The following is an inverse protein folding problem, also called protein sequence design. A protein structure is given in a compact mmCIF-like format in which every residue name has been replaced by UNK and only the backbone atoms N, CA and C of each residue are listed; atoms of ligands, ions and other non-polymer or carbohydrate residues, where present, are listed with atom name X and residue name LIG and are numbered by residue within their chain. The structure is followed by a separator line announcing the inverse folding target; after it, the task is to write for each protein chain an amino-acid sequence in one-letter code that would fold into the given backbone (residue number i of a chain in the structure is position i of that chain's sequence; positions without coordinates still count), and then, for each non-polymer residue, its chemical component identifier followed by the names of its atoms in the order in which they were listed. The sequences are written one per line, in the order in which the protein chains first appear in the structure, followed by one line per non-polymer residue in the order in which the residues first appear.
data_IF_808783603288
#
_entry.id   IF_808783603288
#
_cell.length_a   1.000
_cell.length_b   1.000
_cell.length_c   1.000
_cell.angle_alpha   90.00
_cell.angle_beta   90.00
_cell.angle_gamma   90.00
#
_symmetry.space_group_name_H-M   'P 1'
#
loop_
_entity.id
_entity.type
_entity.pdbx_description
1 polymer ?
#
# COMPACT_ATOMS: atom_id res chain seq x y z
N UNK A 1 -27.15 -43.43 15.01
CA UNK A 1 -26.83 -43.60 14.10
C UNK A 1 -25.84 -42.50 13.38
N UNK A 2 -24.31 -42.15 13.91
CA UNK A 2 -23.61 -41.38 13.87
C UNK A 2 -22.99 -41.23 12.56
N UNK A 3 -23.44 -39.95 11.99
CA UNK A 3 -22.88 -39.82 10.21
C UNK A 3 -21.80 -40.22 10.01
N UNK A 4 -21.12 -40.97 8.97
CA UNK A 4 -19.77 -41.08 8.36
C UNK A 4 -19.87 -40.11 7.51
N UNK A 5 -18.58 -39.34 8.00
CA UNK A 5 -18.51 -38.56 6.73
C UNK A 5 -17.28 -39.28 6.47
N UNK A 6 -17.02 -38.23 4.77
CA UNK A 6 -16.02 -39.08 3.93
C UNK A 6 -14.22 -38.45 4.01
N UNK A 7 -14.25 -37.84 5.13
CA UNK A 7 -12.79 -37.69 5.08
C UNK A 7 -11.72 -37.93 6.33
N UNK A 8 -10.79 -38.47 6.35
CA UNK A 8 -10.09 -38.81 7.30
C UNK A 8 -9.00 -37.87 8.26
N UNK A 9 -9.10 -38.50 9.42
CA UNK A 9 -8.44 -37.53 10.55
C UNK A 9 -7.28 -37.82 10.52
N UNK A 10 -6.41 -37.27 9.99
CA UNK A 10 -4.59 -37.42 10.36
C UNK A 10 -3.85 -36.47 11.10
N UNK A 11 -3.55 -37.70 12.38
CA UNK A 11 -2.95 -36.64 13.60
C UNK A 11 -1.67 -36.26 13.19
N UNK A 12 -0.90 -35.03 13.57
CA UNK A 12 0.21 -34.19 12.94
C UNK A 12 1.32 -34.27 13.58
N UNK A 13 2.62 -35.18 13.04
CA UNK A 13 3.55 -35.12 14.13
C UNK A 13 4.03 -34.31 14.64
N UNK A 14 4.21 -34.78 15.62
CA UNK A 14 5.76 -33.81 16.52
C UNK A 14 6.77 -32.81 15.73
N UNK A 15 6.98 -33.47 14.73
CA UNK A 15 8.09 -32.52 13.25
C UNK A 15 6.99 -32.04 12.75
N UNK A 16 6.19 -32.13 12.23
CA UNK A 16 5.40 -31.42 11.50
C UNK A 16 5.31 -29.73 12.20
N UNK A 17 4.12 -30.53 13.42
CA UNK A 17 3.96 -29.50 14.25
C UNK A 17 4.87 -28.27 14.01
N UNK A 18 6.03 -28.45 14.85
CA UNK A 18 7.12 -27.64 14.80
C UNK A 18 7.11 -26.61 13.77
N UNK A 19 7.18 -27.15 12.34
CA UNK A 19 7.26 -26.04 11.10
C UNK A 19 6.31 -25.23 11.04
N UNK A 20 4.90 -26.05 11.39
CA UNK A 20 3.28 -25.13 11.57
C UNK A 20 3.59 -23.67 12.57
N UNK A 21 3.64 -24.36 13.90
CA UNK A 21 4.23 -23.27 14.51
C UNK A 21 5.17 -21.52 13.95
N UNK A 22 6.38 -22.56 13.72
CA UNK A 22 7.31 -21.66 12.95
C UNK A 22 6.68 -20.93 11.63
N UNK A 23 5.63 -21.57 10.92
CA UNK A 23 5.29 -20.41 10.24
C UNK A 23 4.04 -19.58 10.70
N UNK A 24 3.58 -20.57 11.83
CA UNK A 24 2.53 -19.24 12.56
C UNK A 24 3.45 -18.52 13.22
N UNK A 25 4.77 -18.08 13.94
CA UNK A 25 5.16 -17.25 14.27
C UNK A 25 5.83 -16.46 13.28
N UNK A 26 5.63 -16.99 12.48
CA UNK A 26 5.94 -15.89 10.82
C UNK A 26 5.09 -14.57 10.27
N UNK A 27 3.94 -15.48 10.47
CA UNK A 27 2.51 -14.22 9.98
C UNK A 27 1.95 -13.15 10.56
N UNK A 28 2.52 -12.53 11.56
CA UNK A 28 2.45 -11.38 11.90
C UNK A 28 3.39 -10.44 11.40
N UNK A 29 4.68 -10.78 10.86
CA UNK A 29 5.64 -9.95 10.58
C UNK A 29 5.57 -9.66 8.99
N UNK A 30 5.04 -8.31 8.62
CA UNK A 30 5.22 -7.52 7.52
C UNK A 30 6.14 -8.01 6.64
N UNK A 31 6.06 -9.27 5.54
CA UNK A 31 6.85 -10.04 4.49
C UNK A 31 6.80 -9.14 3.44
N UNK A 32 8.08 -7.86 3.62
CA UNK A 32 8.56 -7.40 1.63
C UNK A 32 9.05 -8.26 0.77
N UNK A 33 8.47 -8.65 0.21
CA UNK A 33 8.84 -9.57 -0.93
C UNK A 33 9.60 -8.65 -1.96
N UNK A 34 10.85 -8.64 -2.46
CA UNK A 34 11.62 -8.53 -3.45
C UNK A 34 12.23 -9.41 -4.47
N UNK A 35 11.69 -9.07 -5.89
CA UNK A 35 12.45 -9.71 -6.84
C UNK A 35 13.25 -9.50 -7.53
N UNK A 36 14.67 -9.52 -7.56
CA UNK A 36 15.50 -9.51 -8.72
C UNK A 36 15.77 -10.35 -9.46
N UNK A 37 16.16 -10.19 -11.17
CA UNK A 37 16.62 -10.44 -12.14
C UNK A 37 17.87 -10.59 -12.18
N UNK A 38 18.27 -11.73 -12.04
CA UNK A 38 19.94 -11.60 -11.81
C UNK A 38 20.75 -12.50 -13.22
N UNK A 39 21.23 -11.63 -13.91
CA UNK A 39 22.13 -12.69 -15.44
C UNK A 39 23.09 -13.51 -14.54
N UNK A 40 22.90 -14.76 -14.81
CA UNK A 40 23.57 -15.52 -14.46
C UNK A 40 24.35 -16.21 -15.48
N UNK A 41 24.46 -15.76 -16.83
CA UNK A 41 24.95 -16.40 -17.94
C UNK A 41 26.87 -16.48 -17.83
N UNK A 42 27.55 -15.41 -17.15
CA UNK A 42 28.82 -15.80 -16.41
C UNK A 42 29.21 -16.54 -15.53
N UNK A 43 28.72 -16.38 -14.25
CA UNK A 43 28.36 -17.61 -13.59
C UNK A 43 28.30 -18.90 -14.20
N UNK A 44 27.77 -19.51 -14.87
CA UNK A 44 27.38 -20.59 -15.67
C UNK A 44 28.97 -20.88 -16.47
N UNK A 45 29.48 -19.96 -17.23
CA UNK A 45 30.21 -19.90 -18.13
C UNK A 45 31.61 -20.32 -17.12
N UNK A 46 31.57 -19.10 -16.08
CA UNK A 46 32.91 -19.63 -14.82
C UNK A 46 32.92 -20.80 -14.56
N UNK A 47 31.90 -21.46 -13.55
CA UNK A 47 31.58 -22.84 -12.76
C UNK A 47 32.07 -24.15 -14.20
N UNK A 48 31.41 -23.70 -15.52
CA UNK A 48 32.29 -24.69 -16.33
C UNK A 48 33.45 -24.71 -16.54
N UNK A 49 34.10 -24.04 -16.59
CA UNK A 49 35.67 -23.64 -17.18
C UNK A 49 36.13 -24.29 -15.78
N UNK A 50 35.95 -23.85 -14.20
CA UNK A 50 36.91 -24.40 -13.48
C UNK A 50 36.45 -25.97 -13.12
N UNK A 51 35.36 -26.08 -13.81
CA UNK A 51 34.79 -27.68 -14.05
C UNK A 51 35.74 -28.43 -14.96
N UNK A 52 36.54 -27.99 -16.11
CA UNK A 52 37.56 -28.65 -16.89
C UNK A 52 38.48 -28.46 -16.59
N UNK A 53 39.11 -27.22 -15.69
CA UNK A 53 40.61 -27.14 -14.98
C UNK A 53 40.97 -28.13 -13.63
N UNK A 54 39.80 -28.17 -13.05
CA UNK A 54 40.08 -28.47 -11.58
C UNK A 54 39.39 -29.88 -11.53
N UNK A 55 38.47 -30.18 -12.25
CA UNK A 55 37.67 -31.74 -12.22
C UNK A 55 36.65 -31.64 -11.17
N UNK A 56 36.63 -30.56 -9.69
CA UNK A 56 35.74 -30.27 -9.44
C UNK A 56 34.39 -29.67 -9.88
N UNK A 57 32.96 -30.07 -8.92
CA UNK A 57 31.82 -29.71 -9.30
C UNK A 57 31.38 -28.73 -8.70
N UNK A 58 31.60 -27.22 -9.26
CA UNK A 58 31.11 -26.10 -8.25
C UNK A 58 29.48 -25.86 -8.34
N UNK A 59 28.89 -26.31 -7.49
CA UNK A 59 27.48 -25.21 -7.44
C UNK A 59 27.13 -23.90 -7.19
N UNK A 60 26.48 -23.25 -7.96
CA UNK A 60 25.86 -22.41 -7.49
C UNK A 60 25.82 -21.22 -6.55
N UNK A 61 24.98 -22.55 -5.38
CA UNK A 61 25.18 -22.54 -3.84
C UNK A 61 26.41 -21.71 -3.55
N UNK A 62 27.60 -22.72 -3.73
CA UNK A 62 28.75 -22.05 -3.00
C UNK A 62 29.27 -20.80 -3.52
N UNK A 63 28.69 -20.21 -5.25
CA UNK A 63 29.37 -19.22 -5.15
C UNK A 63 28.14 -17.85 -4.48
N UNK A 64 27.37 -18.51 -4.28
CA UNK A 64 26.15 -16.91 -3.82
C UNK A 64 27.16 -17.45 -2.38
N UNK A 65 27.07 -18.58 -1.37
CA UNK A 65 27.09 -18.21 -0.40
C UNK A 65 28.68 -17.47 0.04
N UNK A 66 29.63 -17.77 -0.76
CA UNK A 66 30.98 -17.18 -1.18
C UNK A 66 30.58 -15.43 -0.95
N UNK A 67 29.86 -14.76 -1.58
CA UNK A 67 29.55 -13.64 -2.16
C UNK A 67 28.78 -13.22 -0.92
N UNK A 68 28.05 -13.59 -0.59
CA UNK A 68 27.80 -12.75 0.55
C UNK A 68 28.28 -12.94 1.93
N UNK A 69 29.36 -14.18 1.93
CA UNK A 69 30.17 -14.05 3.33
C UNK A 69 31.28 -13.29 3.23
N UNK A 70 31.65 -12.37 1.61
CA UNK A 70 32.57 -11.49 1.15
C UNK A 70 31.62 -9.96 1.29
N UNK A 71 30.73 -9.92 1.12
CA UNK A 71 30.17 -8.91 1.16
C UNK A 71 29.55 -8.88 2.79
N UNK A 72 29.33 -9.97 3.92
CA UNK A 72 29.30 -9.53 5.29
C UNK A 72 30.74 -8.67 5.60
N UNK A 73 31.83 -9.63 5.18
CA UNK A 73 33.33 -9.07 5.76
C UNK A 73 33.69 -7.20 5.31
N UNK A 74 33.31 -7.26 4.00
CA UNK A 74 33.10 -5.75 2.94
C UNK A 74 32.41 -5.03 4.32
N UNK A 75 31.17 -5.16 4.93
CA UNK A 75 30.63 -4.03 5.67
C UNK A 75 30.78 -4.39 6.86
N UNK A 76 31.77 -4.71 7.16
CA UNK A 76 32.63 -4.71 8.52
C UNK A 76 33.55 -3.80 8.38
N UNK A 77 34.36 -3.31 7.62
CA UNK A 77 35.19 -2.19 7.85
C UNK A 77 34.48 -1.08 7.27
N UNK A 78 33.25 -0.32 6.88
CA UNK A 78 32.95 0.85 6.60
C UNK A 78 33.33 1.80 7.83
N UNK A 79 33.96 3.16 7.83
CA UNK A 79 33.57 4.03 8.78
C UNK A 79 32.92 4.28 9.36
N UNK A 80 32.09 3.92 10.63
CA UNK A 80 31.11 4.52 11.05
C UNK A 80 30.91 6.05 10.98
N UNK A 81 29.99 6.25 10.10
CA UNK A 81 29.77 7.55 9.83
C UNK A 81 29.27 8.41 11.25
N UNK A 82 29.68 9.21 11.95
CA UNK A 82 29.33 9.82 13.16
C UNK A 82 28.51 10.82 12.61
N UNK A 83 27.27 10.40 13.28
CA UNK A 83 26.07 11.21 13.11
C UNK A 83 26.30 12.85 13.76
N UNK A 84 26.62 13.44 13.07
CA UNK A 84 27.12 15.06 13.09
C UNK A 84 25.42 15.90 13.81
N UNK A 85 25.92 16.15 15.35
CA UNK A 85 24.79 16.54 15.91
C UNK A 85 23.99 17.50 15.43
N UNK A 86 22.77 17.58 15.05
CA UNK A 86 21.19 18.58 15.47
C UNK A 86 21.84 19.29 16.19
N UNK A 87 21.92 20.70 16.52
CA UNK A 87 21.94 21.79 17.10
C UNK A 87 20.57 22.09 18.31
N UNK A 88 20.52 21.80 19.08
CA UNK A 88 18.96 22.45 19.95
C UNK A 88 18.94 23.84 19.89
N UNK A 89 17.76 24.46 19.35
CA UNK A 89 17.14 25.35 19.45
C UNK A 89 16.03 25.74 19.97
N UNK A 90 15.24 25.94 21.11
CA UNK A 90 14.21 26.12 21.91
C UNK A 90 14.06 27.67 22.02
N UNK A 91 12.68 27.98 22.08
CA UNK A 91 11.32 27.60 22.69
C UNK A 91 10.43 28.46 21.82
N UNK A 92 9.20 28.22 22.01
CA UNK A 92 8.10 28.61 22.61
C UNK A 92 6.64 27.96 22.78
N UNK A 93 6.41 27.47 23.71
CA UNK A 93 4.84 27.48 24.22
C UNK A 93 3.58 27.60 23.12
N UNK A 94 2.69 26.93 22.77
CA UNK A 94 1.25 26.68 21.90
C UNK A 94 0.88 25.47 23.02
N UNK A 95 -0.21 26.31 24.19
CA UNK A 95 -1.73 25.62 24.66
C UNK A 95 -1.99 24.41 23.83
N UNK A 96 -2.51 23.59 25.26
CA UNK A 96 -3.00 22.26 25.74
C UNK A 96 -4.32 22.39 25.38
N UNK A 97 -5.08 21.92 24.34
CA UNK A 97 -6.81 21.94 24.31
C UNK A 97 -6.84 20.57 24.55
N UNK A 98 -7.10 19.83 26.04
CA UNK A 98 -8.27 19.15 26.66
C UNK A 98 -8.62 18.26 25.62
N UNK A 99 -8.34 16.66 26.25
CA UNK A 99 -8.55 15.81 25.82
C UNK A 99 -10.47 15.10 26.40
N UNK A 100 -11.39 15.16 25.54
CA UNK A 100 -12.42 15.10 25.89
C UNK A 100 -12.53 13.41 25.36
N UNK A 101 -12.13 12.70 26.54
CA UNK A 101 -13.04 11.00 26.73
C UNK A 101 -13.97 11.22 26.89
N UNK A 102 -15.16 10.48 25.12
CA UNK A 102 -16.48 10.63 25.15
C UNK A 102 -16.50 9.16 25.11
N UNK A 103 -17.80 8.67 25.58
CA UNK A 103 -18.14 6.86 25.53
C UNK A 103 -17.63 6.47 24.25
N UNK A 104 -17.11 5.39 24.21
CA UNK A 104 -16.99 3.89 23.55
C UNK A 104 -18.45 3.44 22.74
N UNK A 105 -18.73 3.72 21.01
CA UNK A 105 -19.84 3.11 20.55
C UNK A 105 -20.48 1.62 20.46
N UNK A 106 -21.28 1.23 21.51
CA UNK A 106 -22.30 0.43 21.49
C UNK A 106 -22.90 -0.33 19.72
N UNK A 107 -21.67 -0.85 18.94
CA UNK A 107 -22.23 -1.43 17.52
C UNK A 107 -22.74 -2.71 18.05
N UNK A 108 -24.02 -2.86 17.50
CA UNK A 108 -24.96 -3.96 17.06
C UNK A 108 -25.46 -3.79 16.04
N UNK A 109 -25.88 -4.54 14.75
CA UNK A 109 -25.63 -4.79 13.98
C UNK A 109 -26.58 -4.47 12.85
N UNK A 110 -25.41 -4.14 11.63
CA UNK A 110 -26.34 -4.95 10.53
C UNK A 110 -26.93 -3.49 9.31
N UNK A 111 -26.48 -2.61 9.38
CA UNK A 111 -26.85 -1.61 8.07
C UNK A 111 -25.95 -0.89 7.71
N UNK A 112 -25.84 -0.12 6.38
CA UNK A 112 -24.45 0.00 6.19
C UNK A 112 -24.02 1.18 6.44
N UNK A 113 -22.66 0.69 6.63
CA UNK A 113 -21.93 2.15 7.26
C UNK A 113 -21.49 3.15 5.53
N UNK A 114 -22.40 3.98 5.99
CA UNK A 114 -22.31 5.15 5.12
C UNK A 114 -20.94 5.96 5.53
N UNK A 115 -19.79 5.31 4.71
CA UNK A 115 -18.46 6.36 5.00
C UNK A 115 -19.03 7.90 4.74
N UNK A 116 -19.37 8.70 5.84
CA UNK A 116 -19.30 10.49 5.93
C UNK A 116 -17.59 10.93 5.33
N UNK A 117 -17.53 10.98 4.11
CA UNK A 117 -16.37 11.80 3.95
C UNK A 117 -17.06 13.23 4.06
N UNK A 118 -16.11 14.39 4.70
CA UNK A 118 -16.29 15.73 4.73
C UNK A 118 -15.66 16.17 3.82
N UNK A 119 -15.89 16.96 2.95
CA UNK A 119 -15.52 17.44 1.71
C UNK A 119 -15.05 18.61 2.62
N UNK A 120 -13.68 19.65 2.95
CA UNK A 120 -13.45 20.65 3.13
C UNK A 120 -13.96 22.01 1.92
N UNK A 121 -13.92 23.01 2.69
CA UNK A 121 -14.56 24.06 1.71
C UNK A 121 -13.12 24.59 0.99
N UNK A 122 -13.64 24.37 -0.52
CA UNK A 122 -13.17 24.77 -1.92
C UNK A 122 -11.88 23.45 -2.55
N UNK A 123 -12.48 22.21 -1.45
CA UNK A 123 -12.17 21.50 -2.15
C UNK A 123 -12.97 20.95 -3.56
N UNK A 124 -12.14 20.20 -4.66
CA UNK A 124 -12.69 19.64 -5.62
C UNK A 124 -12.48 18.24 -5.93
N UNK A 125 -12.01 17.64 -5.45
CA UNK A 125 -11.33 15.80 -5.12
C UNK A 125 -11.24 15.76 -3.69
N UNK A 126 -11.75 14.83 -3.17
CA UNK A 126 -10.91 14.12 -1.81
C UNK A 126 -10.69 12.59 -2.40
N UNK A 127 -10.04 11.75 -2.46
CA UNK A 127 -9.34 10.73 -2.56
C UNK A 127 -8.92 10.11 -1.31
N UNK A 128 -9.44 8.60 -1.51
CA UNK A 128 -8.55 8.50 -0.15
C UNK A 128 -8.35 6.74 -0.31
N UNK A 129 -7.27 5.97 -0.36
CA UNK A 129 -7.07 4.91 -0.78
C UNK A 129 -6.60 4.29 0.67
N UNK A 130 -7.60 2.80 0.84
CA UNK A 130 -7.22 2.38 2.26
C UNK A 130 -6.96 0.68 2.11
N UNK A 131 -6.35 0.15 2.84
CA UNK A 131 -5.84 -1.18 2.23
C UNK A 131 -4.64 -1.80 2.09
N UNK A 132 -4.58 -3.10 1.56
CA UNK A 132 -3.70 -3.94 1.68
C UNK A 132 -2.52 -5.00 2.59
N UNK A 133 -1.72 -5.53 2.18
CA UNK A 133 -0.98 -6.35 3.19
C UNK A 133 0.28 -4.78 4.18
N UNK A 134 0.05 -3.67 3.54
CA UNK A 134 0.70 -2.82 4.87
C UNK A 134 -0.23 -1.98 5.80
N UNK A 135 -1.07 -2.24 5.42
CA UNK A 135 -2.32 -1.51 6.10
C UNK A 135 -2.17 0.22 5.73
N UNK A 136 -1.90 0.50 4.37
CA UNK A 136 -1.89 1.95 3.80
C UNK A 136 -3.05 2.50 3.89
N UNK A 137 -3.04 3.70 3.87
CA UNK A 137 -4.56 4.85 4.66
C UNK A 137 -3.74 5.84 4.06
N UNK A 138 -3.92 6.30 2.34
CA UNK A 138 -3.83 7.43 1.75
C UNK A 138 -4.77 8.26 1.87
N UNK A 139 -4.70 9.62 2.19
CA UNK A 139 -5.92 10.63 1.39
C UNK A 139 -5.20 11.97 1.09
N UNK A 140 -6.04 11.98 0.20
CA UNK A 140 -5.29 13.65 -1.00
C UNK A 140 -6.71 14.53 -1.22
N UNK A 141 -6.65 15.48 -0.80
CA UNK A 141 -7.90 16.79 -1.03
C UNK A 141 -6.80 17.90 -2.11
N UNK A 142 -7.39 17.57 -3.31
CA UNK A 142 -7.30 18.56 -4.51
C UNK A 142 -8.08 19.91 -4.53
N UNK A 143 -7.87 20.55 -4.35
CA UNK A 143 -8.43 22.35 -4.44
C UNK A 143 -8.88 22.65 -6.06
N UNK A 144 -9.58 23.31 -6.14
CA UNK A 144 -9.66 24.37 -7.53
C UNK A 144 -9.11 24.84 -7.92
N UNK A 145 -7.91 25.18 -6.83
CA UNK A 145 -6.43 26.19 -7.15
C UNK A 145 -5.08 25.66 -7.23
N UNK A 146 -5.29 24.34 -7.75
CA UNK A 146 -3.95 23.88 -7.81
C UNK A 146 -3.29 23.04 -6.69
N UNK A 147 -3.96 23.56 -5.42
CA UNK A 147 -3.14 22.95 -4.12
C UNK A 147 -3.76 21.62 -3.89
N UNK A 148 -2.72 20.99 -3.97
CA UNK A 148 -2.66 19.10 -3.21
C UNK A 148 -2.56 19.31 -1.46
N UNK A 149 -3.04 18.28 -1.10
CA UNK A 149 -2.75 17.98 0.56
C UNK A 149 -2.65 16.80 0.64
N UNK A 150 -1.85 16.61 1.01
CA UNK A 150 -1.87 14.77 1.55
C UNK A 150 -2.32 14.45 3.36
N UNK A 151 -2.71 13.34 3.34
CA UNK A 151 -2.86 12.77 4.86
C UNK A 151 -2.70 13.37 6.28
N UNK A 152 -0.32 13.82 5.57
CA UNK A 152 0.21 13.97 6.80
C UNK A 152 0.30 15.43 6.56
N UNK A 153 -0.73 16.51 5.95
CA UNK A 153 -0.47 17.36 5.79
C UNK A 153 0.73 18.33 4.68
N UNK A 154 1.21 17.51 4.25
CA UNK A 154 2.34 17.73 3.07
C UNK A 154 1.40 18.82 2.06
N UNK A 155 2.02 19.90 1.50
CA UNK A 155 1.23 20.45 0.35
C UNK A 155 1.93 20.44 -0.44
N UNK A 156 1.59 20.45 -2.02
CA UNK A 156 1.99 21.12 -3.19
C UNK A 156 0.94 22.09 -4.21
N UNK A 157 1.69 22.11 -5.54
CA UNK A 157 0.96 23.37 -5.87
C UNK A 157 1.26 23.02 -7.07
N UNK A 158 -0.09 22.48 -7.81
CA UNK A 158 0.37 22.24 -9.38
C UNK A 158 -0.76 23.46 -9.96
N UNK A 159 -0.65 23.44 -11.72
CA UNK A 159 -1.66 24.34 -12.34
C UNK A 159 -3.01 24.22 -11.98
N UNK A 160 -3.45 24.94 -11.81
CA UNK A 160 -5.03 25.20 -11.72
C UNK A 160 -5.63 24.75 -13.02
N UNK A 161 -5.26 24.98 -14.20
CA UNK A 161 -5.65 24.30 -15.17
C UNK A 161 -5.78 22.94 -15.49
N UNK A 162 -4.50 22.19 -14.60
CA UNK A 162 -4.47 20.53 -14.88
C UNK A 162 -5.76 20.24 -14.01
N UNK A 163 -5.69 20.79 -12.68
CA UNK A 163 -6.79 20.70 -11.78
C UNK A 163 -8.26 20.57 -12.35
N UNK A 164 -8.47 21.76 -13.30
CA UNK A 164 -9.79 21.55 -14.30
C UNK A 164 -9.51 20.54 -15.56
N UNK A 165 -9.18 20.12 -15.88
CA UNK A 165 -8.67 19.24 -17.20
C UNK A 165 -9.02 17.55 -16.01
N UNK A 166 -8.73 17.01 -15.39
CA UNK A 166 -8.83 16.18 -14.60
C UNK A 166 -10.33 16.00 -13.98
N UNK A 167 -10.54 17.11 -14.10
CA UNK A 167 -12.20 17.24 -13.45
C UNK A 167 -13.11 17.30 -14.35
N UNK A 168 -12.77 17.95 -15.39
CA UNK A 168 -13.80 17.49 -17.02
C UNK A 168 -13.64 16.19 -17.31
N UNK A 169 -12.36 15.44 -17.16
CA UNK A 169 -12.30 14.20 -17.56
C UNK A 169 -12.73 12.62 -16.57
N UNK A 170 -12.74 13.28 -15.45
CA UNK A 170 -13.73 12.88 -14.74
C UNK A 170 -15.29 12.99 -14.68
N UNK A 171 -15.88 13.73 -14.97
CA UNK A 171 -17.21 13.95 -15.67
C UNK A 171 -17.65 13.64 -16.89
N UNK A 172 -16.89 13.70 -17.73
CA UNK A 172 -16.57 12.75 -19.44
C UNK A 172 -16.90 11.43 -19.12
N UNK A 173 -16.18 10.59 -17.87
CA UNK A 173 -16.26 9.42 -17.82
C UNK A 173 -17.75 8.58 -17.26
N UNK A 174 -18.25 9.88 -16.98
CA UNK A 174 -19.86 9.60 -16.52
C UNK A 174 -20.12 9.34 -14.99
N UNK A 175 -18.76 9.82 -13.75
CA UNK A 175 -19.08 9.68 -12.75
C UNK A 175 -20.02 10.25 -11.48
N UNK A 176 -20.70 11.14 -12.41
CA UNK A 176 -22.49 11.71 -11.62
C UNK A 176 -23.21 10.18 -11.58
N UNK A 177 -23.28 9.44 -12.35
CA UNK A 177 -24.00 8.25 -12.96
C UNK A 177 -23.98 7.23 -12.27
N UNK A 178 -22.49 6.87 -11.95
CA UNK A 178 -21.83 5.45 -11.27
C UNK A 178 -22.65 5.08 -10.07
N UNK A 179 -22.87 4.10 -9.17
CA UNK A 179 -23.76 4.00 -8.31
C UNK A 179 -22.38 4.49 -7.22
N UNK A 180 -22.88 4.78 -5.67
CA UNK A 180 -22.42 4.88 -4.43
C UNK A 180 -21.35 4.11 -4.13
N UNK A 181 -21.99 2.92 -4.28
CA UNK A 181 -21.09 2.25 -3.69
C UNK A 181 -21.24 0.32 -4.79
N UNK A 182 -19.49 -0.29 -4.59
CA UNK A 182 -19.17 -1.22 -5.36
C UNK A 182 -18.72 -2.06 -4.26
N UNK A 183 -18.95 -2.55 -3.40
CA UNK A 183 -18.41 -3.23 -1.78
C UNK A 183 -19.12 -4.77 -2.32
N UNK A 184 -18.62 -5.99 -2.58
CA UNK A 184 -18.37 -7.06 -2.60
C UNK A 184 -18.89 -7.31 -0.83
N UNK A 185 -19.29 -8.54 -0.26
CA UNK A 185 -19.56 -9.01 1.28
C UNK A 185 -18.83 -9.59 1.53
N UNK A 186 -17.48 -10.24 0.05
CA UNK A 186 -16.32 -10.60 0.95
C UNK A 186 -15.02 -10.04 0.99
N UNK A 187 -14.98 -8.60 1.60
CA UNK A 187 -13.85 -8.10 1.50
C UNK A 187 -12.53 -8.54 2.53
N UNK A 188 -12.60 -9.54 2.21
CA UNK A 188 -11.98 -10.11 3.19
C UNK A 188 -10.05 -10.53 2.30
N UNK A 189 -8.73 -10.57 2.85
CA UNK A 189 -8.36 -9.84 3.49
C UNK A 189 -6.84 -9.15 2.07
N UNK A 190 -6.54 -7.90 2.17
CA UNK A 190 -5.36 -7.42 1.23
C UNK A 190 -5.63 -7.02 -0.14
N UNK A 191 -7.06 -7.08 0.09
CA UNK A 191 -7.40 -5.96 -1.07
C UNK A 191 -7.29 -4.17 -0.67
N UNK A 192 -7.52 -3.22 -1.60
CA UNK A 192 -7.45 -2.22 -1.43
C UNK A 192 -8.92 -1.56 -1.64
N UNK A 193 -8.92 -0.67 -0.63
CA UNK A 193 -10.71 0.09 -0.95
C UNK A 193 -10.55 1.44 -0.60
N UNK A 194 -11.57 1.97 -2.01
CA UNK A 194 -10.99 3.36 -2.52
C UNK A 194 -12.38 4.18 -2.53
N UNK A 195 -12.10 5.37 -1.59
CA UNK A 195 -13.38 6.40 -1.65
C UNK A 195 -13.19 7.46 -2.32
N UNK A 196 -13.54 7.82 -3.52
CA UNK A 196 -13.70 9.52 -4.07
C UNK A 196 -15.03 10.06 -4.01
N UNK A 197 -14.43 11.10 -3.61
CA UNK A 197 -15.88 12.65 -3.54
C UNK A 197 -15.06 13.65 -4.56
N UNK A 198 -16.23 13.48 -5.56
CA UNK A 198 -16.06 14.50 -6.30
C UNK A 198 -17.09 15.97 -6.29
N UNK A 199 -16.57 17.02 -5.89
CA UNK A 199 -17.73 18.21 -5.58
C UNK A 199 -17.65 19.07 -6.45
N UNK A 200 -18.73 19.45 -7.53
CA UNK A 200 -18.67 20.36 -8.60
C UNK A 200 -19.76 21.23 -8.73
N UNK A 201 -19.97 22.49 -8.69
CA UNK A 201 -21.02 23.43 -8.72
C UNK A 201 -21.71 23.67 -7.71
N UNK A 202 -21.37 22.55 -6.35
CA UNK A 202 -22.12 23.27 -4.91
C UNK A 202 -23.16 21.26 -5.44
N UNK A 203 -22.61 20.58 -6.05
CA UNK A 203 -23.06 19.42 -5.83
C UNK A 203 -22.11 18.17 -5.66
N UNK A 204 -22.38 17.57 -4.61
CA UNK A 204 -21.03 16.55 -4.35
C UNK A 204 -21.82 15.07 -4.36
N UNK A 205 -20.70 14.03 -4.61
CA UNK A 205 -20.73 12.83 -5.53
C UNK A 205 -19.38 12.00 -4.87
N UNK A 206 -20.24 10.91 -3.65
CA UNK A 206 -19.31 9.68 -3.16
C UNK A 206 -19.71 8.34 -3.86
N UNK A 207 -18.32 7.76 -4.48
CA UNK A 207 -18.16 6.64 -4.96
C UNK A 207 -17.23 5.37 -4.46
N UNK A 208 -17.59 4.31 -3.52
CA UNK A 208 -16.78 3.59 -2.82
C UNK A 208 -16.81 2.29 -3.17
N UNK A 209 -15.56 1.87 -3.70
CA UNK A 209 -15.62 0.41 -4.49
C UNK A 209 -13.85 -0.24 -3.44
N UNK A 210 -14.12 -1.34 -3.92
CA UNK A 210 -13.34 -2.25 -3.55
C UNK A 210 -12.00 -3.12 -4.41
N UNK A 211 -10.88 -3.25 -4.40
CA UNK A 211 -10.63 -3.38 -5.55
C UNK A 211 -10.75 -5.27 -6.13
N UNK A 212 -10.18 -5.43 -7.60
CA UNK A 212 -11.03 -7.10 -7.93
C UNK A 212 -12.24 -7.49 -7.66
N UNK A 213 -13.08 -6.20 -7.57
CA UNK A 213 -14.95 -6.83 -8.06
C UNK A 213 -15.27 -6.70 -9.28
N UNK A 214 -15.86 -7.74 -9.51
CA UNK A 214 -15.74 -7.81 -10.84
C UNK A 214 -17.45 -6.84 -11.23
N UNK A 215 -18.18 -6.25 -11.27
CA UNK A 215 -18.95 -5.27 -10.61
C UNK A 215 -19.02 -3.86 -10.41
N UNK A 216 -17.37 -3.47 -10.98
CA UNK A 216 -16.85 -2.05 -11.12
C UNK A 216 -16.76 -2.22 -12.28
N UNK A 217 -17.49 -0.66 -12.77
CA UNK A 217 -16.99 -0.27 -14.18
C UNK A 217 -15.83 0.50 -14.75
N UNK A 218 -15.32 -0.10 -16.04
CA UNK A 218 -14.59 0.08 -16.19
C UNK A 218 -13.72 1.94 -16.37
N UNK A 219 -14.75 2.33 -16.43
CA UNK A 219 -14.70 4.05 -16.36
C UNK A 219 -13.99 4.35 -14.69
N UNK A 220 -14.53 3.71 -13.53
CA UNK A 220 -14.02 4.00 -12.14
C UNK A 220 -12.78 3.55 -12.12
N UNK A 221 -12.40 2.37 -12.95
CA UNK A 221 -10.90 2.04 -13.14
C UNK A 221 -9.86 2.94 -13.63
N UNK A 222 -9.92 3.63 -14.66
CA UNK A 222 -9.95 4.77 -15.42
C UNK A 222 -10.06 6.31 -14.29
N UNK A 223 -10.67 6.44 -14.14
CA UNK A 223 -10.88 7.74 -13.11
C UNK A 223 -9.64 7.51 -12.14
N UNK A 224 -9.63 6.05 -11.30
CA UNK A 224 -8.95 5.76 -10.27
C UNK A 224 -7.60 6.11 -10.76
N UNK A 225 -6.81 5.36 -12.17
CA UNK A 225 -5.83 5.66 -12.52
C UNK A 225 -5.49 7.21 -13.21
N UNK A 226 -6.12 8.20 -13.59
CA UNK A 226 -6.07 9.56 -14.01
C UNK A 226 -5.67 10.07 -12.48
N UNK A 227 -6.27 9.79 -11.75
CA UNK A 227 -6.20 10.43 -10.25
C UNK A 227 -4.69 10.00 -9.71
N UNK A 228 -4.45 8.83 -9.90
CA UNK A 228 -3.58 8.30 -9.31
C UNK A 228 -2.27 9.04 -10.23
N UNK A 229 -2.13 9.10 -11.33
CA UNK A 229 -1.03 9.84 -12.12
C UNK A 229 -0.92 11.38 -12.15
N UNK A 230 -1.82 11.80 -11.69
CA UNK A 230 -2.09 13.17 -11.41
C UNK A 230 -1.60 13.46 -9.95
N UNK A 231 -1.83 13.11 -9.28
CA UNK A 231 -1.14 13.13 -8.05
C UNK A 231 0.51 12.50 -7.88
N UNK A 232 0.87 11.33 -8.46
CA UNK A 232 1.97 11.45 -8.46
C UNK A 232 2.83 12.42 -9.67
N UNK A 233 2.52 13.22 -10.53
CA UNK A 233 2.93 14.03 -11.07
C UNK A 233 3.06 15.27 -9.88
N UNK A 234 2.15 15.50 -9.78
CA UNK A 234 2.13 16.50 -8.56
C UNK A 234 2.97 16.78 -7.52
N UNK A 235 2.85 15.70 -6.85
CA UNK A 235 4.06 15.12 -5.58
C UNK A 235 5.47 15.48 -6.25
N UNK A 236 5.50 14.56 -7.31
CA UNK A 236 6.88 14.02 -7.84
C UNK A 236 7.69 15.72 -8.02
N UNK A 237 7.37 16.69 -8.27
CA UNK A 237 7.84 17.92 -8.84
C UNK A 237 9.46 18.30 -7.68
N UNK A 238 9.54 17.59 -6.47
CA UNK A 238 10.32 17.99 -5.18
C UNK A 238 11.64 17.82 -5.69
#
# INVERSE_FOLDING_TARGET
MPAQYPYHLENIPRMRRFTLDAGYLGHPRYMVHGLLEVDVNEAHRIIRQVKQESGERLSLLKIAIYLLLWISILTACAPTATPGGQSSATPAETTSTRTVTGPKPTNLPGTGLEVQVTVPPGAVIVFQRSGGIAGLDEKWIIYNNGRLVSAEGKEWQVDPREVASLVLKIEELGFSDLRGSYLEWNSCCDRFSYILTLSTGGNEKTVTWVEANPEIPASLLEIQEYIQGFIQDGSGQT
#
